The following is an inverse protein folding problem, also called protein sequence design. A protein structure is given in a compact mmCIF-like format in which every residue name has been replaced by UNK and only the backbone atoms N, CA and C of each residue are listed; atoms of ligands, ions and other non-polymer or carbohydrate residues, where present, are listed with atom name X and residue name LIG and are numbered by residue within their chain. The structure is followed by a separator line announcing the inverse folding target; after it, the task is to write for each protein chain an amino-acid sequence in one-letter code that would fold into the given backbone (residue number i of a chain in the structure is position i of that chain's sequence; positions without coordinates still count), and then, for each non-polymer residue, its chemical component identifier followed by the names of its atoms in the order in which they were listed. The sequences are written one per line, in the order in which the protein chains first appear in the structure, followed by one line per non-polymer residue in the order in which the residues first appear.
data_IF_282406548465
#
_entry.id   IF_282406548465
#
_cell.length_a   1.000
_cell.length_b   1.000
_cell.length_c   1.000
_cell.angle_alpha   90.00
_cell.angle_beta   90.00
_cell.angle_gamma   90.00
#
_symmetry.space_group_name_H-M   'P 1'
#
loop_
_entity.id
_entity.type
_entity.pdbx_description
1 polymer ?
#
# COMPACT_ATOMS: atom_id res chain seq x y z
N UNK A 1 45.57 24.24 36.85
CA UNK A 1 45.29 22.90 36.80
C UNK A 1 43.85 22.92 36.34
N UNK A 2 43.25 22.54 35.34
CA UNK A 2 42.21 21.45 35.50
C UNK A 2 40.44 22.12 34.73
N UNK A 3 40.67 22.51 33.73
CA UNK A 3 38.81 22.27 32.94
C UNK A 3 37.79 22.11 33.52
N UNK A 4 36.89 23.16 32.61
CA UNK A 4 35.43 22.68 32.89
C UNK A 4 34.98 22.96 31.54
N UNK A 5 35.08 21.84 30.14
CA UNK A 5 34.20 21.95 29.30
C UNK A 5 32.88 21.57 29.22
N UNK A 6 32.29 21.36 30.41
CA UNK A 6 31.50 20.00 30.83
C UNK A 6 29.55 21.31 31.21
N UNK A 7 29.88 22.23 30.43
CA UNK A 7 28.47 23.21 30.55
C UNK A 7 27.69 23.17 29.36
N UNK A 8 28.50 22.83 28.69
CA UNK A 8 27.67 22.93 27.18
C UNK A 8 27.24 21.21 26.55
N UNK A 9 27.34 20.63 27.17
CA UNK A 9 27.23 19.01 27.22
C UNK A 9 26.42 18.04 27.81
N UNK A 10 25.76 19.10 28.58
CA UNK A 10 24.15 18.05 29.51
C UNK A 10 23.11 18.51 28.88
N UNK A 11 22.73 19.14 27.81
CA UNK A 11 21.22 19.26 27.50
C UNK A 11 21.18 19.02 26.16
N UNK A 12 21.76 18.20 25.77
CA UNK A 12 21.58 17.41 24.01
C UNK A 12 20.92 16.27 24.52
N UNK A 13 20.56 15.66 26.00
CA UNK A 13 20.68 14.21 25.96
C UNK A 13 19.07 13.65 26.35
N UNK A 14 18.49 14.48 26.55
CA UNK A 14 16.64 14.62 26.23
C UNK A 14 15.94 14.39 25.31
N UNK A 15 16.36 14.43 23.91
CA UNK A 15 15.57 13.75 23.32
C UNK A 15 15.20 12.28 23.26
N UNK A 16 14.75 11.26 23.91
CA UNK A 16 14.03 10.31 23.20
C UNK A 16 13.91 10.38 21.85
N UNK A 17 14.34 10.33 21.26
CA UNK A 17 13.97 9.72 20.01
C UNK A 17 12.91 9.33 19.65
N UNK A 18 11.73 9.59 19.44
CA UNK A 18 10.43 9.34 18.79
C UNK A 18 10.72 9.48 17.21
N UNK A 19 11.53 7.95 16.94
CA UNK A 19 11.71 7.12 15.61
C UNK A 19 10.76 6.21 16.14
N UNK A 20 9.27 6.24 15.64
CA UNK A 20 8.45 5.44 15.69
C UNK A 20 9.14 3.95 15.13
N UNK A 21 9.19 3.30 15.62
CA UNK A 21 9.21 1.68 15.51
C UNK A 21 7.79 1.48 14.68
N UNK A 22 8.01 1.21 13.45
CA UNK A 22 6.78 1.02 12.58
C UNK A 22 7.24 -0.73 13.01
N UNK A 23 6.93 -0.97 14.85
CA UNK A 23 6.66 -2.72 14.86
C UNK A 23 5.45 -3.34 14.33
N UNK A 24 5.36 -4.44 14.47
CA UNK A 24 4.28 -5.55 13.89
C UNK A 24 3.02 -5.26 13.97
N UNK A 25 3.07 -4.60 15.37
CA UNK A 25 1.82 -3.72 15.62
C UNK A 25 1.16 -3.07 14.64
N UNK A 26 1.78 -1.80 14.47
CA UNK A 26 1.63 -0.85 13.37
C UNK A 26 1.12 -1.22 12.39
N UNK A 27 1.89 -2.27 11.75
CA UNK A 27 1.64 -2.97 10.06
C UNK A 27 0.38 -3.70 10.42
N UNK A 28 0.20 -4.06 11.31
CA UNK A 28 -1.13 -4.95 11.58
C UNK A 28 -2.64 -4.17 11.67
N UNK A 29 -2.61 -2.68 12.40
CA UNK A 29 -3.33 -2.36 12.34
C UNK A 29 -3.37 -1.12 10.73
N UNK A 30 -2.15 -1.15 10.31
CA UNK A 30 -2.20 -0.48 8.68
C UNK A 30 -3.30 -1.20 8.11
N UNK A 31 -2.68 -3.09 7.77
CA UNK A 31 -3.32 -3.79 6.54
C UNK A 31 -4.61 -4.16 6.98
N UNK A 32 -4.92 -4.43 8.18
CA UNK A 32 -6.18 -4.99 8.23
C UNK A 32 -7.32 -4.74 9.12
N UNK A 33 -8.26 -5.41 9.48
CA UNK A 33 -9.59 -4.91 10.55
C UNK A 33 -10.26 -3.61 9.08
N UNK A 34 -10.04 -3.43 8.00
CA UNK A 34 -10.82 -2.25 6.69
C UNK A 34 -11.01 -2.97 5.68
N UNK A 35 -11.79 -2.69 5.11
CA UNK A 35 -11.81 -2.86 3.56
C UNK A 35 -11.09 -1.57 2.67
N UNK A 36 -9.85 -1.58 1.74
CA UNK A 36 -8.81 -0.82 1.34
C UNK A 36 -9.53 -0.70 -0.23
N UNK A 37 -9.82 0.65 -0.53
CA UNK A 37 -10.35 0.81 -2.27
C UNK A 37 -9.16 1.67 -2.61
N UNK A 38 -8.89 1.48 -3.85
CA UNK A 38 -8.10 2.08 -4.47
C UNK A 38 -8.54 3.80 -4.67
N UNK A 39 -7.70 4.13 -4.93
CA UNK A 39 -8.37 5.86 -5.10
C UNK A 39 -7.90 6.61 -6.60
N UNK A 40 -6.33 6.37 -6.59
CA UNK A 40 -5.28 6.46 -7.85
C UNK A 40 -4.36 5.63 -7.97
N UNK A 41 -3.66 5.19 -9.07
CA UNK A 41 -2.15 4.85 -9.49
C UNK A 41 -1.13 5.77 -10.04
N UNK A 42 -0.14 6.49 -9.22
CA UNK A 42 0.72 7.46 -9.75
C UNK A 42 2.16 6.94 -9.58
N UNK A 43 2.99 8.10 -10.18
CA UNK A 43 4.21 7.82 -9.99
C UNK A 43 4.58 8.04 -8.12
N UNK A 44 5.77 7.58 -8.09
CA UNK A 44 6.30 7.85 -6.60
C UNK A 44 6.27 9.19 -6.17
N UNK A 45 6.06 9.59 -5.33
CA UNK A 45 5.80 11.13 -5.06
C UNK A 45 4.46 11.89 -5.69
N UNK A 46 3.46 11.51 -6.50
CA UNK A 46 2.96 11.84 -7.67
C UNK A 46 1.27 11.83 -6.56
N UNK A 47 0.58 12.54 -6.71
CA UNK A 47 -1.02 13.02 -6.20
C UNK A 47 -1.90 12.74 -7.10
N UNK A 48 -1.49 12.25 -8.20
CA UNK A 48 -2.99 12.33 -9.07
C UNK A 48 -3.12 11.02 -10.24
N UNK A 49 -3.83 10.78 -11.16
CA UNK A 49 -3.84 9.29 -11.59
C UNK A 49 -2.43 9.69 -12.31
N UNK A 50 -1.88 8.66 -13.10
CA UNK A 50 -1.08 8.20 -14.56
C UNK A 50 -1.92 8.35 -15.66
N UNK A 51 -1.76 8.47 -16.77
CA UNK A 51 -2.57 8.15 -17.79
C UNK A 51 -1.73 6.93 -18.22
N UNK A 52 -2.76 6.00 -18.33
CA UNK A 52 -2.51 4.76 -18.20
C UNK A 52 -2.96 4.02 -19.60
N UNK A 53 -3.72 5.15 -20.77
CA UNK A 53 -4.71 4.75 -21.32
C UNK A 53 -4.04 5.56 -22.81
N UNK A 54 -2.76 6.59 -22.40
CA UNK A 54 -1.97 7.02 -23.94
C UNK A 54 -3.06 7.85 -24.44
N UNK A 55 -3.65 8.72 -23.91
CA UNK A 55 -4.66 9.56 -24.35
C UNK A 55 -5.85 8.97 -24.72
N UNK A 56 -6.12 7.35 -24.63
CA UNK A 56 -7.42 7.10 -25.40
C UNK A 56 -8.52 7.81 -24.21
N UNK A 57 -9.41 8.54 -23.98
CA UNK A 57 -10.62 9.18 -23.11
C UNK A 57 -11.61 8.90 -22.95
N UNK A 58 -11.89 7.69 -24.25
CA UNK A 58 -13.24 6.48 -24.03
C UNK A 58 -12.51 5.46 -22.70
N UNK A 59 -11.37 4.86 -23.10
CA UNK A 59 -10.78 3.95 -22.28
C UNK A 59 -10.89 4.73 -20.57
N UNK A 60 -10.20 5.54 -20.53
CA UNK A 60 -10.14 6.20 -19.57
C UNK A 60 -11.58 6.70 -18.38
N UNK A 61 -12.64 7.13 -19.40
CA UNK A 61 -13.73 6.97 -18.61
C UNK A 61 -14.19 6.10 -17.81
N UNK A 62 -13.98 4.85 -19.30
CA UNK A 62 -14.72 3.45 -18.55
C UNK A 62 -14.18 2.75 -17.68
N UNK A 63 -12.47 3.39 -17.49
CA UNK A 63 -12.10 2.60 -15.91
C UNK A 63 -12.68 3.46 -14.63
N UNK A 64 -12.73 5.08 -15.07
CA UNK A 64 -12.76 5.60 -13.97
C UNK A 64 -14.15 5.10 -13.47
N UNK A 65 -15.50 5.11 -14.35
CA UNK A 65 -16.51 4.64 -13.83
C UNK A 65 -16.53 3.30 -13.34
N UNK A 66 -15.20 2.18 -13.40
CA UNK A 66 -15.23 1.14 -13.05
C UNK A 66 -14.95 1.61 -11.58
N UNK A 67 -13.81 2.30 -11.09
CA UNK A 67 -13.11 2.87 -10.34
C UNK A 67 -14.06 3.33 -9.47
N UNK A 68 -14.98 4.34 -9.69
CA UNK A 68 -15.89 4.75 -8.85
C UNK A 68 -16.81 4.14 -7.87
N UNK A 69 -17.40 2.68 -8.58
CA UNK A 69 -18.44 1.78 -8.67
C UNK A 69 -18.11 1.28 -7.32
N UNK A 70 -19.35 1.06 -6.23
CA UNK A 70 -19.02 0.26 -5.26
C UNK A 70 -18.54 -1.16 -5.13
N UNK A 71 -17.53 -1.60 -4.52
CA UNK A 71 -17.13 -2.68 -4.44
C UNK A 71 -15.81 -3.06 -4.92
N UNK A 72 -15.85 -2.42 -6.66
CA UNK A 72 -14.83 -1.97 -7.44
C UNK A 72 -13.07 -2.11 -6.71
N UNK A 73 -12.28 -2.78 -7.12
CA UNK A 73 -10.76 -2.15 -6.51
C UNK A 73 -10.57 -2.14 -5.11
N UNK A 74 -11.11 -3.15 -4.58
CA UNK A 74 -10.81 -3.20 -2.93
C UNK A 74 -10.29 -4.53 -2.64
N UNK A 75 -9.67 -4.47 -1.52
CA UNK A 75 -9.17 -5.56 -1.29
C UNK A 75 -8.94 -5.40 0.64
N UNK A 76 -9.39 -6.52 0.90
CA UNK A 76 -9.53 -6.63 2.44
C UNK A 76 -8.00 -8.06 2.91
N UNK A 77 -7.55 -7.38 3.86
CA UNK A 77 -6.10 -8.18 4.45
C UNK A 77 -6.51 -8.47 5.55
N UNK A 78 -6.35 -10.19 5.99
CA UNK A 78 -6.23 -11.14 7.04
C UNK A 78 -4.69 -11.46 7.81
N UNK A 79 -5.02 -11.78 9.12
CA UNK A 79 -3.24 -12.16 9.55
C UNK A 79 -3.60 -14.10 9.66
N UNK A 80 -2.60 -14.32 9.24
CA UNK A 80 -2.85 -15.40 9.78
C UNK A 80 -1.49 -15.65 11.42
N UNK A 81 -0.36 -15.12 11.10
CA UNK A 81 0.93 -15.07 11.46
C UNK A 81 1.53 -13.63 11.74
N UNK A 82 1.89 -13.47 12.81
CA UNK A 82 2.43 -12.36 13.58
C UNK A 82 3.64 -12.85 14.28
N UNK A 83 5.01 -12.95 13.72
CA UNK A 83 6.17 -13.03 14.21
C UNK A 83 7.07 -12.41 13.92
N UNK A 84 8.01 -12.44 14.85
CA UNK A 84 8.98 -10.69 15.16
C UNK A 84 8.42 -9.66 14.15
N UNK A 85 8.96 -9.14 13.07
CA UNK A 85 9.04 -8.13 11.93
C UNK A 85 8.02 -8.45 10.86
N UNK A 86 7.51 -9.98 11.15
CA UNK A 86 6.86 -10.13 9.68
C UNK A 86 5.35 -10.53 9.77
N UNK A 87 5.19 -10.13 8.86
CA UNK A 87 3.22 -10.38 8.81
C UNK A 87 2.92 -11.49 8.29
N UNK A 88 2.08 -12.57 8.08
CA UNK A 88 1.85 -13.51 7.08
C UNK A 88 0.06 -13.20 7.67
N UNK A 89 -0.36 -13.21 6.22
CA UNK A 89 -1.69 -13.30 6.15
C UNK A 89 -2.12 -13.82 4.19
N UNK A 90 -3.52 -13.55 4.38
CA UNK A 90 -4.18 -14.22 3.04
C UNK A 90 -4.74 -12.42 2.80
N UNK A 91 -5.34 -12.51 1.49
CA UNK A 91 -6.47 -11.34 0.90
C UNK A 91 -7.28 -11.79 0.49
N UNK A 92 -8.80 -10.95 -0.06
CA UNK A 92 -9.29 -11.29 -0.66
C UNK A 92 -10.05 -10.01 -1.09
N UNK A 93 -10.44 -10.06 -2.63
CA UNK A 93 -11.14 -8.83 -2.50
C UNK A 93 -11.82 -8.79 -4.27
N UNK A 94 -11.84 -7.43 -4.51
CA UNK A 94 -12.54 -7.29 -6.47
C UNK A 94 -11.74 -6.48 -6.77
N UNK A 95 -11.50 -6.88 -8.20
CA UNK A 95 -11.23 -5.64 -9.19
C UNK A 95 -11.94 -5.29 -9.96
N UNK A 96 -13.27 -5.95 -10.62
CA UNK A 96 -14.41 -5.23 -11.06
C UNK A 96 -15.96 -5.89 -10.99
N UNK A 97 -16.57 -5.53 -11.36
CA UNK A 97 -18.02 -6.24 -10.69
C UNK A 97 -18.34 -7.66 -11.48
N UNK A 98 -18.15 -8.74 -10.43
CA UNK A 98 -18.12 -9.84 -10.82
C UNK A 98 -16.59 -10.60 -11.16
N UNK A 99 -15.28 -10.02 -10.77
CA UNK A 99 -14.02 -10.11 -10.95
C UNK A 99 -13.23 -10.33 -9.78
N UNK A 100 -13.17 -11.01 -8.85
CA UNK A 100 -13.21 -11.40 -7.29
C UNK A 100 -11.32 -11.63 -7.72
N UNK A 101 -10.85 -11.50 -6.50
CA UNK A 101 -8.93 -11.52 -6.25
C UNK A 101 -8.93 -12.49 -4.85
N UNK A 102 -8.08 -13.10 -4.85
CA UNK A 102 -7.33 -13.49 -3.47
C UNK A 102 -5.96 -14.22 -3.42
N UNK A 103 -5.54 -13.83 -2.40
CA UNK A 103 -4.32 -14.41 -2.25
C UNK A 103 -3.68 -14.77 -1.13
N UNK A 104 -2.69 -14.43 -1.05
CA UNK A 104 -1.41 -14.53 0.57
C UNK A 104 -0.87 -13.63 0.27
N UNK A 105 -0.30 -12.32 0.78
CA UNK A 105 0.14 -11.49 1.48
C UNK A 105 1.24 -11.50 2.75
N UNK A 106 2.76 -11.05 2.75
CA UNK A 106 3.35 -10.77 3.64
C UNK A 106 3.88 -9.49 3.54
N UNK A 107 4.24 -8.65 4.91
CA UNK A 107 4.62 -7.45 5.01
C UNK A 107 5.69 -7.46 6.20
N UNK A 108 7.28 -6.37 6.03
CA UNK A 108 7.77 -6.45 7.19
C UNK A 108 8.10 -5.26 7.25
N UNK A 109 7.45 -4.71 8.88
CA UNK A 109 7.17 -3.16 9.01
C UNK A 109 8.82 -2.68 9.65
N UNK A 110 9.54 -3.20 10.31
CA UNK A 110 11.05 -2.74 9.77
C UNK A 110 11.72 -2.06 8.84
N UNK A 111 11.65 -2.95 7.83
CA UNK A 111 11.95 -2.98 6.30
C UNK A 111 11.19 -2.39 5.48
N UNK A 112 9.54 -2.22 5.67
CA UNK A 112 8.70 -1.61 5.32
C UNK A 112 8.51 -2.50 3.63
N UNK A 113 8.79 -3.71 3.61
CA UNK A 113 8.22 -4.41 2.48
C UNK A 113 7.32 -5.12 2.70
N UNK A 114 6.61 -5.08 1.39
CA UNK A 114 5.30 -6.07 1.06
C UNK A 114 5.53 -6.58 0.40
N UNK A 115 4.80 -7.83 -0.02
CA UNK A 115 4.83 -9.00 -1.34
C UNK A 115 3.47 -9.75 -1.23
N UNK A 116 2.43 -9.83 -2.36
CA UNK A 116 1.75 -10.80 -2.80
C UNK A 116 2.60 -11.92 -3.14
N UNK A 117 1.90 -13.16 -2.92
CA UNK A 117 2.28 -14.24 -3.33
C UNK A 117 0.51 -15.17 -3.89
N UNK A 118 0.32 -15.80 -4.57
CA UNK A 118 -0.40 -17.15 -5.20
C UNK A 118 -1.44 -15.95 -5.39
N UNK A 119 -1.62 -14.77 -6.28
CA UNK A 119 -2.64 -14.01 -6.40
C UNK A 119 -3.76 -14.77 -7.90
N UNK A 120 -4.52 -15.16 -7.78
CA UNK A 120 -6.02 -15.65 -8.40
C UNK A 120 -6.60 -14.52 -8.41
N UNK A 121 -6.67 -14.20 -9.54
CA UNK A 121 -7.55 -12.98 -9.88
C UNK A 121 -8.09 -12.60 -11.45
N UNK A 122 -9.32 -12.51 -11.71
CA UNK A 122 -10.51 -12.50 -13.01
C UNK A 122 -9.89 -10.95 -13.30
N UNK A 123 -9.85 -10.86 -14.49
CA UNK A 123 -10.11 -9.56 -15.43
C UNK A 123 -11.02 -9.64 -16.70
N UNK A 124 -11.79 -8.12 -16.80
CA UNK A 124 -12.63 -8.20 -17.88
C UNK A 124 -11.83 -7.17 -18.92
N UNK A 125 -10.40 -7.21 -19.12
CA UNK A 125 -9.90 -6.71 -20.06
C UNK A 125 -9.35 -4.95 -19.64
N UNK A 126 -10.24 -4.42 -18.86
CA UNK A 126 -10.21 -3.07 -18.35
C UNK A 126 -8.71 -2.81 -18.24
N UNK A 127 -7.98 -1.49 -18.34
CA UNK A 127 -6.51 -0.87 -18.63
C UNK A 127 -6.49 -1.06 -17.04
N UNK A 128 -7.45 0.19 -15.86
CA UNK A 128 -6.82 0.13 -14.75
C UNK A 128 -6.82 -1.19 -14.00
N UNK A 129 -7.91 -2.26 -14.45
CA UNK A 129 -7.94 -3.42 -13.90
C UNK A 129 -6.24 -4.38 -13.91
N UNK A 130 -6.02 -4.15 -15.11
CA UNK A 130 -4.53 -4.93 -15.86
C UNK A 130 -3.49 -4.17 -14.98
N UNK A 131 -3.27 -3.23 -14.27
CA UNK A 131 -2.45 -2.24 -14.27
C UNK A 131 -2.67 -2.11 -12.68
N UNK A 132 -3.66 -2.26 -12.14
CA UNK A 132 -4.35 -2.41 -10.78
C UNK A 132 -3.55 -4.20 -10.10
N UNK A 133 -3.91 -5.11 -10.75
CA UNK A 133 -3.28 -6.80 -10.52
C UNK A 133 -1.80 -6.60 -11.25
N UNK A 134 -1.18 -5.76 -11.88
CA UNK A 134 0.24 -6.27 -12.02
C UNK A 134 0.99 -5.43 -10.71
N UNK A 135 0.38 -4.33 -10.27
CA UNK A 135 0.76 -3.57 -9.20
C UNK A 135 0.82 -4.06 -8.41
N UNK A 136 -0.49 -4.68 -7.77
CA UNK A 136 -0.28 -6.33 -6.67
C UNK A 136 0.49 -6.97 -7.07
N UNK A 137 1.24 -7.24 -7.97
CA UNK A 137 1.76 -8.37 -8.48
C UNK A 137 3.46 -8.25 -7.66
N UNK A 138 3.30 -6.87 -8.57
CA UNK A 138 4.81 -6.35 -8.68
C UNK A 138 4.88 -5.55 -7.45
N UNK A 139 4.33 -5.57 -6.26
CA UNK A 139 4.39 -4.59 -5.21
C UNK A 139 5.43 -5.56 -4.17
N UNK A 140 6.53 -4.33 -3.99
CA UNK A 140 7.86 -4.91 -2.90
C UNK A 140 7.80 -4.77 -1.84
N UNK A 141 6.95 -2.65 -1.45
CA UNK A 141 7.30 -1.92 -0.42
C UNK A 141 6.01 -1.00 -0.35
N UNK A 142 5.83 -0.56 1.24
CA UNK A 142 4.76 0.00 1.33
C UNK A 142 4.82 1.12 2.30
N UNK A 143 4.02 1.60 2.27
CA UNK A 143 4.10 3.01 3.11
C UNK A 143 2.56 3.20 4.02
N UNK A 144 2.69 3.39 5.07
CA UNK A 144 0.84 3.73 5.68
C UNK A 144 0.83 4.79 6.43
N UNK A 145 0.09 5.67 6.46
CA UNK A 145 0.07 6.82 7.39
C UNK A 145 -1.15 6.55 8.14
N UNK A 146 -1.02 6.43 9.48
CA UNK A 146 -1.89 6.46 10.52
C UNK A 146 -4.01 5.80 9.99
N UNK A 147 -3.58 4.54 9.60
CA UNK A 147 -5.03 4.08 8.94
C UNK A 147 -6.07 4.59 8.23
N UNK A 148 -5.34 5.60 7.73
CA UNK A 148 -5.82 6.41 6.59
C UNK A 148 -5.81 6.42 5.19
N UNK A 149 -4.85 5.70 4.60
CA UNK A 149 -4.00 5.62 3.09
C UNK A 149 -3.09 4.57 3.63
N UNK A 150 -3.11 3.49 2.39
CA UNK A 150 -2.19 2.84 2.44
C UNK A 150 -1.42 2.70 0.84
N UNK A 151 -0.30 2.72 0.67
CA UNK A 151 0.61 2.79 -0.50
C UNK A 151 1.14 1.94 -0.45
N UNK A 152 1.25 1.10 -2.08
CA UNK A 152 2.12 -0.29 -2.44
C UNK A 152 2.63 0.58 -3.42
N UNK A 153 4.16 0.23 -3.13
CA UNK A 153 4.85 0.72 -4.79
C UNK A 153 5.67 -0.30 -4.91
N UNK A 154 5.39 -0.75 -6.52
CA UNK A 154 6.10 -1.22 -7.38
C UNK A 154 6.87 -0.70 -8.61
N UNK A 155 7.72 -1.34 -9.19
CA UNK A 155 8.76 -1.10 -10.14
C UNK A 155 7.85 -1.39 -11.57
N UNK A 156 7.50 -0.33 -12.42
CA UNK A 156 7.25 -0.38 -13.70
C UNK A 156 8.00 0.33 -15.09
N UNK A 157 9.25 -0.76 -15.56
CA UNK A 157 9.81 -0.21 -16.34
C UNK A 157 11.16 0.48 -15.48
N UNK A 158 11.77 1.64 -15.67
CA UNK A 158 12.50 2.38 -15.17
C UNK A 158 12.12 3.43 -14.07
N UNK A 159 10.70 3.04 -14.10
CA UNK A 159 9.64 3.99 -12.52
C UNK A 159 8.88 3.05 -11.60
N UNK A 160 9.32 4.09 -10.25
CA UNK A 160 8.13 2.99 -9.62
C UNK A 160 7.15 4.34 -9.69
N UNK A 161 6.11 3.48 -9.53
CA UNK A 161 4.48 3.69 -9.32
C UNK A 161 4.09 3.34 -7.90
N UNK A 162 2.71 3.52 -7.71
CA UNK A 162 2.29 3.70 -6.45
C UNK A 162 0.86 3.39 -6.53
N UNK A 163 0.18 2.28 -6.06
CA UNK A 163 -1.38 1.98 -5.57
C UNK A 163 -1.83 2.96 -4.23
N UNK A 164 -2.44 3.56 -4.56
CA UNK A 164 -2.58 4.78 -3.25
C UNK A 164 -4.45 4.28 -3.13
N UNK A 165 -4.40 3.57 -1.58
CA UNK A 165 -5.35 3.25 -1.48
C UNK A 165 -6.30 4.28 0.05
N UNK A 166 -7.59 4.10 0.12
CA UNK A 166 -8.16 4.51 1.01
C UNK A 166 -9.13 3.52 1.93
N UNK A 167 -9.26 3.63 3.22
CA UNK A 167 -10.54 2.71 3.41
C UNK A 167 -11.98 2.69 2.58
N UNK A 168 -12.83 2.44 2.35
CA UNK A 168 -14.09 1.81 1.54
C UNK A 168 -14.64 2.26 2.87
N UNK A 169 -15.70 3.25 2.07
CA UNK A 169 -17.14 4.02 2.83
C UNK A 169 -17.58 2.81 2.68
N UNK A 170 -18.11 2.32 4.00
CA UNK A 170 -19.59 1.49 4.02
C UNK A 170 -20.76 2.28 3.93
#
# INVERSE_FOLDING_TARGET
MKRSIFQIVGLLLLLPLFSGCNDSDDVAAIFTGKTWKLTYITLKDGNKMIDLWGGDEKKAQASYEKLEAAGNFTINFTINTNEDDIINGNFNGQVTTGKSMSGSWNANGKKSTFKISNLDAGSDGDVLAKEFIAGLQGADSFKGSDERNLFLYYSSGNQTRCLVFAPSKN
#
